data_IF_776245711224
#
_entry.id   IF_776245711224
#
_cell.length_a   1.000
_cell.length_b   1.000
_cell.length_c   1.000
_cell.angle_alpha   90.00
_cell.angle_beta   90.00
_cell.angle_gamma   90.00
#
_symmetry.space_group_name_H-M   'P 1'
#
loop_
_entity.id
_entity.type
_entity.pdbx_description
1 polymer ?
#
# COMPACT_ATOMS: atom_id res chain seq x y z
N UNK A 1 53.79 -6.00 25.68
CA UNK A 1 52.33 -4.85 25.35
C UNK A 1 51.71 -5.60 24.73
N UNK A 2 50.20 -6.24 25.00
CA UNK A 2 49.16 -6.82 24.54
C UNK A 2 48.15 -5.36 23.96
N UNK A 3 47.58 -6.04 22.81
CA UNK A 3 46.91 -5.76 22.07
C UNK A 3 45.19 -6.39 22.51
N UNK A 4 44.55 -5.17 23.18
CA UNK A 4 43.36 -5.57 23.36
C UNK A 4 42.72 -5.83 22.50
N UNK A 5 42.07 -7.02 22.41
CA UNK A 5 41.05 -7.67 21.00
C UNK A 5 40.02 -7.01 21.65
N UNK A 6 39.26 -6.01 21.21
CA UNK A 6 37.38 -5.88 21.13
C UNK A 6 36.95 -6.59 20.53
N UNK A 7 36.59 -7.78 21.55
CA UNK A 7 35.20 -8.77 21.53
C UNK A 7 34.06 -7.36 21.09
N UNK A 8 33.96 -7.98 19.61
CA UNK A 8 33.10 -7.58 18.93
C UNK A 8 31.57 -8.04 19.81
N UNK A 9 30.72 -7.71 20.11
CA UNK A 9 29.28 -8.06 20.74
C UNK A 9 28.95 -8.69 20.05
N UNK A 10 27.84 -10.65 20.08
CA UNK A 10 27.25 -11.43 19.15
C UNK A 10 26.42 -10.38 18.52
N UNK A 11 26.38 -10.12 17.29
CA UNK A 11 24.96 -9.49 16.29
C UNK A 11 23.89 -10.54 16.71
N UNK A 12 23.14 -9.67 17.69
CA UNK A 12 21.65 -10.72 17.70
C UNK A 12 21.07 -10.54 16.03
N UNK A 13 21.16 -11.40 15.38
CA UNK A 13 20.58 -11.23 14.32
C UNK A 13 18.83 -11.85 14.19
N UNK A 14 18.21 -11.45 15.40
CA UNK A 14 17.00 -11.34 15.35
C UNK A 14 16.20 -9.92 15.73
N UNK A 15 16.97 -8.34 15.54
CA UNK A 15 17.25 -7.27 15.80
C UNK A 15 17.79 -6.77 14.42
N UNK A 16 16.64 -5.79 13.92
CA UNK A 16 16.38 -4.89 12.53
C UNK A 16 18.18 -4.00 12.78
N UNK A 17 18.89 -3.93 11.87
CA UNK A 17 19.60 -3.37 11.23
C UNK A 17 19.30 -2.23 10.62
N UNK A 18 19.94 -0.95 10.98
CA UNK A 18 19.14 0.18 10.38
C UNK A 18 20.00 0.34 8.88
N UNK A 19 20.66 0.06 9.56
CA UNK A 19 22.38 0.50 8.38
C UNK A 19 22.08 -0.66 7.36
N UNK A 20 21.72 -1.73 7.01
CA UNK A 20 21.31 -2.62 6.26
C UNK A 20 20.28 -2.38 5.06
N UNK A 21 19.26 -2.04 6.34
CA UNK A 21 17.89 -1.73 5.74
C UNK A 21 17.68 -0.14 4.72
N UNK A 22 18.34 0.80 5.64
CA UNK A 22 18.85 2.08 4.66
C UNK A 22 19.49 1.84 3.61
N UNK A 23 20.61 0.89 3.38
CA UNK A 23 21.19 1.03 2.24
C UNK A 23 20.72 0.06 1.31
N UNK A 24 19.89 -0.48 1.66
CA UNK A 24 19.62 -1.67 0.69
C UNK A 24 19.19 -0.93 -0.87
N UNK A 25 19.46 -1.51 -2.00
CA UNK A 25 18.42 -0.93 -3.07
C UNK A 25 17.85 -2.17 -3.74
N UNK A 26 16.35 -1.63 -4.07
CA UNK A 26 15.60 -2.94 -4.80
C UNK A 26 15.80 -2.94 -6.15
N UNK A 27 15.99 -3.92 -6.60
CA UNK A 27 15.89 -3.69 -8.70
C UNK A 27 14.42 -2.88 -8.91
N UNK A 28 14.31 -2.13 -10.04
CA UNK A 28 13.17 -1.88 -10.71
C UNK A 28 12.46 -3.27 -11.45
N UNK A 29 11.14 -3.01 -11.03
CA UNK A 29 10.20 -4.03 -10.89
C UNK A 29 9.03 -3.43 -11.94
N UNK A 30 9.18 -4.44 -12.92
CA UNK A 30 8.14 -3.88 -14.00
C UNK A 30 6.57 -4.39 -13.95
N UNK A 31 5.66 -4.05 -13.91
CA UNK A 31 4.03 -4.44 -13.77
C UNK A 31 3.39 -3.90 -15.48
N UNK A 32 3.08 -5.11 -16.37
CA UNK A 32 2.17 -4.87 -16.56
C UNK A 32 1.24 -4.98 -17.02
N UNK A 33 -0.38 -4.71 -17.97
CA UNK A 33 -1.27 -4.57 -17.30
C UNK A 33 -2.58 -4.30 -18.63
N UNK A 34 -3.43 -4.80 -18.98
CA UNK A 34 -4.71 -4.15 -19.53
C UNK A 34 -5.93 -4.04 -19.06
N UNK A 35 -7.27 -4.09 -19.72
CA UNK A 35 -8.39 -3.78 -19.30
C UNK A 35 -8.97 -4.20 -18.84
N UNK A 36 -8.41 -5.51 -18.84
CA UNK A 36 -8.88 -6.68 -17.89
C UNK A 36 -8.80 -7.03 -16.44
N UNK A 37 -7.72 -6.37 -16.24
CA UNK A 37 -7.32 -6.29 -14.52
C UNK A 37 -7.88 -4.80 -14.48
N UNK A 38 -8.07 -3.81 -14.93
CA UNK A 38 -8.55 -2.64 -14.77
C UNK A 38 -10.18 -2.87 -14.35
N UNK A 39 -11.11 -3.99 -15.61
CA UNK A 39 -11.99 -4.09 -15.19
C UNK A 39 -12.43 -4.60 -13.91
N UNK A 40 -11.24 -6.16 -13.64
CA UNK A 40 -11.43 -6.78 -12.35
C UNK A 40 -11.18 -6.24 -11.42
N UNK A 41 -10.09 -5.23 -11.51
CA UNK A 41 -9.87 -4.55 -10.37
C UNK A 41 -10.94 -3.67 -9.67
N UNK A 42 -11.95 -2.68 -10.95
CA UNK A 42 -13.33 -2.38 -10.77
C UNK A 42 -14.34 -3.22 -9.97
N UNK A 43 -14.20 -4.20 -10.79
CA UNK A 43 -15.36 -5.27 -9.77
C UNK A 43 -15.04 -5.48 -8.65
N UNK A 44 -13.51 -6.07 -8.19
CA UNK A 44 -13.43 -6.32 -6.83
C UNK A 44 -13.49 -5.50 -5.76
N UNK A 45 -13.45 -4.05 -6.43
CA UNK A 45 -13.56 -3.12 -5.22
C UNK A 45 -14.85 -2.44 -5.03
N UNK A 46 -16.15 -3.36 -6.06
CA UNK A 46 -17.16 -3.42 -6.11
C UNK A 46 -18.29 -2.41 -7.05
N UNK A 47 -17.65 -2.30 -7.88
CA UNK A 47 -18.56 -1.71 -9.00
C UNK A 47 -19.49 -2.39 -9.86
N UNK A 48 -20.72 -1.68 -10.04
CA UNK A 48 -21.71 -2.21 -10.81
C UNK A 48 -22.33 -3.42 -9.68
N UNK A 49 -21.87 -2.86 -8.15
CA UNK A 49 -22.29 -4.03 -7.33
C UNK A 49 -24.05 -4.49 -6.76
N UNK A 50 -24.60 -3.21 -7.11
CA UNK A 50 -25.62 -2.28 -6.42
C UNK A 50 -26.67 -2.52 -7.62
N UNK A 51 -26.24 -2.00 -8.54
CA UNK A 51 -26.86 -2.03 -10.17
C UNK A 51 -26.04 -2.47 -11.48
N UNK A 52 -26.27 -3.14 -11.97
CA UNK A 52 -25.69 -3.67 -13.28
C UNK A 52 -26.27 -2.55 -14.22
N UNK A 53 -27.29 -1.86 -14.41
CA UNK A 53 -27.61 -0.87 -15.40
C UNK A 53 -26.71 0.33 -15.09
N UNK A 54 -25.94 0.41 -14.17
CA UNK A 54 -25.53 1.86 -13.64
C UNK A 54 -24.22 2.34 -14.38
N UNK A 55 -25.12 3.20 -15.38
CA UNK A 55 -24.30 4.43 -16.78
C UNK A 55 -23.07 4.71 -15.93
N UNK A 56 -22.80 4.93 -14.52
CA UNK A 56 -21.49 5.81 -13.51
C UNK A 56 -20.32 4.99 -13.69
N UNK A 57 -20.90 3.25 -13.24
CA UNK A 57 -19.84 2.14 -12.87
C UNK A 57 -19.60 1.63 -14.21
N UNK A 58 -20.81 1.62 -15.21
CA UNK A 58 -20.48 0.29 -17.04
C UNK A 58 -19.43 1.00 -16.94
N UNK A 59 -18.90 2.50 -17.60
CA UNK A 59 -17.95 3.00 -17.88
C UNK A 59 -16.26 2.58 -17.21
N UNK A 60 -16.72 1.85 -15.75
CA UNK A 60 -15.37 1.26 -15.46
C UNK A 60 -14.93 0.19 -15.66
N UNK A 61 -16.17 -0.70 -16.58
CA UNK A 61 -15.73 -2.06 -17.04
C UNK A 61 -16.19 -2.52 -18.24
N UNK A 62 -16.64 -1.64 -19.13
CA UNK A 62 -17.24 -1.43 -20.95
C UNK A 62 -17.16 -0.65 -21.25
N UNK A 63 -16.61 -0.13 -22.47
CA UNK A 63 -16.77 0.53 -23.66
C UNK A 63 -17.70 1.08 -23.83
N UNK A 64 -18.50 1.86 -22.77
CA UNK A 64 -19.72 2.69 -23.29
C UNK A 64 -19.51 3.89 -23.72
N UNK A 65 -20.85 4.32 -24.60
CA UNK A 65 -20.89 5.49 -25.12
C UNK A 65 -19.24 6.08 -26.08
N UNK A 66 -19.25 5.20 -26.80
CA UNK A 66 -17.61 5.42 -27.53
C UNK A 66 -16.57 5.78 -27.26
N UNK A 67 -16.60 5.37 -26.01
CA UNK A 67 -15.36 5.41 -24.93
C UNK A 67 -14.21 4.22 -25.81
N UNK A 68 -12.94 5.11 -26.16
CA UNK A 68 -12.12 4.48 -26.79
C UNK A 68 -11.01 3.31 -25.52
N UNK A 69 -11.53 3.27 -24.52
CA UNK A 69 -10.85 2.76 -23.24
C UNK A 69 -11.61 3.25 -22.15
N UNK A 70 -12.04 1.89 -21.10
CA UNK A 70 -12.48 1.93 -19.72
C UNK A 70 -11.65 2.93 -18.70
N UNK A 71 -12.54 3.98 -18.41
CA UNK A 71 -12.02 4.73 -16.98
C UNK A 71 -11.21 3.92 -15.92
N UNK A 72 -10.12 4.24 -15.50
CA UNK A 72 -9.30 3.30 -14.31
C UNK A 72 -9.93 4.19 -13.13
N UNK A 73 -9.96 3.55 -12.05
CA UNK A 73 -9.99 3.87 -10.66
C UNK A 73 -8.42 4.31 -10.09
N UNK A 74 -8.44 5.44 -9.50
CA UNK A 74 -7.40 6.39 -9.23
C UNK A 74 -6.82 4.73 -8.09
N UNK A 75 -7.08 4.62 -7.54
CA UNK A 75 -6.77 3.28 -6.47
C UNK A 75 -6.08 2.26 -7.33
N UNK A 76 -6.23 1.91 -8.42
CA UNK A 76 -5.91 1.03 -9.10
C UNK A 76 -4.51 0.79 -9.15
N UNK A 77 -3.38 1.96 -8.69
CA UNK A 77 -2.05 2.13 -8.85
C UNK A 77 -1.32 1.35 -7.56
N UNK A 78 -2.16 1.76 -6.55
CA UNK A 78 -1.69 0.54 -5.46
C UNK A 78 -1.26 -0.92 -5.43
N UNK A 79 -2.09 -1.25 -6.90
CA UNK A 79 -1.59 -2.60 -7.52
C UNK A 79 -0.11 -2.43 -7.69
N UNK A 80 0.63 -1.51 -7.92
CA UNK A 80 1.98 -1.85 -8.54
C UNK A 80 2.98 -1.96 -7.43
N UNK A 81 2.71 -1.55 -5.94
CA UNK A 81 2.85 -2.12 -5.27
C UNK A 81 3.33 -3.33 -4.98
N UNK A 82 2.55 -4.43 -6.33
CA UNK A 82 2.93 -6.25 -5.87
C UNK A 82 4.06 -7.18 -6.97
N UNK A 83 5.24 -7.41 -6.58
CA UNK A 83 5.83 -8.18 -7.72
C UNK A 83 4.66 -9.09 -8.44
N UNK A 84 5.56 -8.82 -9.52
CA UNK A 84 5.15 -10.29 -10.54
C UNK A 84 5.66 -11.72 -9.67
N UNK A 85 5.18 -12.86 -9.68
CA UNK A 85 5.54 -13.99 -8.34
C UNK A 85 5.08 -13.40 -6.61
N UNK A 86 4.30 -12.86 -6.43
CA UNK A 86 3.99 -12.68 -5.27
C UNK A 86 4.90 -12.62 -4.40
N UNK A 87 6.09 -12.46 -4.37
CA UNK A 87 6.93 -11.90 -2.82
C UNK A 87 6.79 -10.80 -2.53
N UNK A 88 6.75 -10.64 -1.52
CA UNK A 88 6.10 -9.14 -0.88
C UNK A 88 7.66 -8.02 -0.92
N UNK A 89 7.32 -6.96 -0.93
CA UNK A 89 8.57 -5.75 -1.10
C UNK A 89 9.30 -5.86 0.39
N UNK A 90 8.75 -6.57 1.48
CA UNK A 90 8.90 -6.64 2.44
C UNK A 90 10.70 -7.08 3.13
N UNK A 91 10.71 -8.22 1.95
CA UNK A 91 12.05 -9.27 1.94
C UNK A 91 13.09 -7.80 1.33
N UNK A 92 13.58 -7.04 2.63
CA UNK A 92 14.39 -6.52 3.32
C UNK A 92 15.92 -6.51 4.28
N UNK A 93 17.27 -7.06 3.68
CA UNK A 93 17.82 -7.33 4.17
C UNK A 93 18.48 -6.49 5.40
N UNK A 94 18.52 -7.16 6.99
CA UNK A 94 18.62 -6.94 8.45
C UNK A 94 17.19 -6.78 8.60
N UNK A 95 16.07 -6.74 7.88
CA UNK A 95 14.67 -6.53 8.51
C UNK A 95 14.33 -7.66 9.24
N UNK A 96 13.94 -7.45 10.28
CA UNK A 96 13.67 -9.01 11.33
C UNK A 96 12.29 -8.74 11.83
N UNK A 97 11.14 -9.40 11.42
CA UNK A 97 9.90 -9.50 12.20
C UNK A 97 8.90 -10.65 11.82
N UNK A 98 7.97 -10.97 12.25
CA UNK A 98 7.31 -12.18 12.07
C UNK A 98 5.94 -11.44 11.29
N UNK A 99 5.89 -12.38 10.05
CA UNK A 99 4.57 -11.81 8.81
C UNK A 99 3.35 -11.85 9.69
N UNK A 100 3.25 -12.84 10.73
CA UNK A 100 1.41 -12.71 11.36
C UNK A 100 1.77 -11.37 11.85
N UNK A 101 2.53 -11.41 12.50
CA UNK A 101 2.42 -9.67 13.21
C UNK A 101 2.96 -8.42 12.22
N UNK A 102 2.83 -8.55 11.40
CA UNK A 102 3.02 -7.40 10.10
C UNK A 102 1.50 -6.94 9.73
N UNK A 103 1.37 -5.72 9.80
CA UNK A 103 0.25 -4.59 9.49
C UNK A 103 0.74 -3.89 8.58
N UNK A 104 0.28 -3.71 7.41
CA UNK A 104 0.17 -2.69 6.66
C UNK A 104 -0.93 -1.02 6.57
N UNK A 105 -0.12 -0.05 7.75
CA UNK A 105 -0.95 0.99 8.62
C UNK A 105 -1.38 2.14 7.68
N UNK A 106 -0.95 2.68 6.73
CA UNK A 106 -1.14 3.43 6.26
C UNK A 106 -0.94 3.55 4.37
N UNK A 107 -1.51 3.78 3.54
CA UNK A 107 -1.39 4.34 2.64
C UNK A 107 -1.44 5.56 1.87
N UNK A 108 -0.34 6.51 1.20
CA UNK A 108 -0.87 7.21 0.21
C UNK A 108 -0.37 7.22 -1.16
N UNK A 109 -0.81 7.82 -2.03
CA UNK A 109 -1.19 8.05 -3.48
C UNK A 109 -1.28 9.42 -4.00
N UNK A 110 -0.04 9.46 -4.28
CA UNK A 110 -0.17 10.71 -5.27
C UNK A 110 0.16 10.72 -7.16
N UNK A 111 -0.93 11.57 -8.04
CA UNK A 111 -1.09 11.09 -9.12
C UNK A 111 -0.88 12.33 -10.21
N UNK A 112 0.20 11.77 -10.98
CA UNK A 112 1.07 13.47 -11.95
C UNK A 112 0.61 13.42 -13.15
N UNK A 113 -0.19 12.04 -13.96
CA UNK A 113 -0.73 11.92 -15.11
C UNK A 113 -2.06 11.11 -15.05
N UNK A 114 -2.64 11.27 -15.87
CA UNK A 114 -4.21 10.03 -16.13
C UNK A 114 -3.41 8.75 -16.75
N UNK A 115 -4.35 7.90 -15.83
CA UNK A 115 -3.89 6.15 -15.85
C UNK A 115 -4.69 5.76 -16.79
N UNK A 116 -3.80 5.14 -17.41
CA UNK A 116 -4.20 4.67 -18.96
C UNK A 116 -5.13 3.56 -18.58
N UNK A 117 -5.78 2.62 -19.26
CA UNK A 117 -6.52 1.15 -18.93
C UNK A 117 -5.44 -0.19 -19.32
N UNK A 118 -4.58 0.51 -20.32
CA UNK A 118 -3.63 -0.91 -20.57
C UNK A 118 -2.27 0.33 -20.58
N UNK A 119 -1.17 -0.45 -20.02
CA UNK A 119 0.27 0.29 -19.96
C UNK A 119 1.26 -1.16 -19.46
N UNK A 120 2.66 -0.80 -19.75
CA UNK A 120 3.89 -1.62 -18.81
C UNK A 120 4.03 0.07 -18.10
N UNK A 121 4.29 -0.23 -16.61
CA UNK A 121 5.00 0.47 -15.74
C UNK A 121 6.35 -0.32 -14.92
N UNK A 122 7.32 1.03 -15.03
CA UNK A 122 8.71 0.99 -14.42
C UNK A 122 8.32 0.99 -13.07
N UNK A 123 8.67 0.64 -12.18
CA UNK A 123 8.46 0.74 -10.58
C UNK A 123 9.81 0.98 -10.22
N UNK A 124 10.22 2.12 -9.37
CA UNK A 124 11.52 2.06 -8.33
C UNK A 124 11.21 2.35 -7.11
N UNK A 125 11.61 1.21 -6.29
CA UNK A 125 11.12 1.31 -5.10
C UNK A 125 12.25 1.92 -4.16
N UNK A 126 12.09 2.41 -2.60
CA UNK A 126 13.08 3.01 -1.83
C UNK A 126 12.41 2.80 -0.66
N UNK A 127 13.28 2.57 0.31
CA UNK A 127 12.97 2.90 1.87
C UNK A 127 12.86 4.49 2.27
N UNK A 128 11.56 4.70 2.17
CA UNK A 128 11.12 6.15 2.43
C UNK A 128 11.88 6.30 3.81
N UNK A 129 11.27 5.58 5.25
CA UNK A 129 11.20 5.89 6.61
C UNK A 129 11.53 4.74 6.97
N UNK A 130 12.09 4.89 8.03
CA UNK A 130 12.17 3.51 9.30
C UNK A 130 12.20 3.89 10.79
N UNK A 131 11.35 3.62 11.32
CA UNK A 131 11.23 4.23 12.73
C UNK A 131 11.08 2.73 14.07
N UNK A 132 11.61 3.03 14.90
CA UNK A 132 11.43 2.21 16.28
C UNK A 132 10.24 3.68 17.16
N UNK A 133 9.27 2.19 17.42
CA UNK A 133 8.46 2.56 18.27
C UNK A 133 8.09 1.55 19.49
N UNK A 134 9.57 1.14 20.14
CA UNK A 134 9.53 0.31 21.12
C UNK A 134 9.10 -0.77 21.00
N UNK A 135 7.87 -1.42 21.05
CA UNK A 135 7.44 -2.80 20.86
C UNK A 135 6.94 -3.04 19.45
N UNK A 136 7.61 -2.14 18.35
CA UNK A 136 7.29 -2.26 16.67
C UNK A 136 7.88 -1.25 15.92
N UNK A 137 9.07 -2.05 15.03
CA UNK A 137 9.40 -1.21 13.84
C UNK A 137 7.94 -0.12 13.18
N UNK A 138 8.54 0.72 12.43
CA UNK A 138 7.49 1.00 11.38
C UNK A 138 8.56 1.37 10.21
N UNK A 139 8.48 0.44 8.67
CA UNK A 139 8.77 1.06 7.61
C UNK A 139 7.98 1.23 6.68
N UNK A 140 8.34 2.66 5.93
CA UNK A 140 7.93 3.31 5.16
C UNK A 140 8.36 2.53 3.67
N UNK A 141 7.77 2.40 2.79
CA UNK A 141 8.63 2.01 1.61
C UNK A 141 7.75 2.92 0.33
N UNK A 142 8.20 3.64 -0.31
CA UNK A 142 7.96 4.41 -1.65
C UNK A 142 8.29 3.83 -2.96
N UNK A 143 7.44 4.04 -3.57
CA UNK A 143 7.58 3.11 -4.82
C UNK A 143 7.31 4.37 -6.28
N UNK A 144 7.95 4.94 -7.16
CA UNK A 144 7.53 5.49 -7.86
C UNK A 144 7.50 5.00 -9.87
N UNK A 145 6.21 5.47 -9.84
CA UNK A 145 5.67 4.34 -10.83
C UNK A 145 6.00 5.12 -12.62
N UNK A 146 6.93 4.75 -13.08
CA UNK A 146 7.40 5.20 -14.61
C UNK A 146 6.14 4.28 -15.80
N UNK A 147 5.65 5.38 -16.88
CA UNK A 147 5.87 4.34 -17.98
C UNK A 147 6.77 3.84 -18.81
N UNK A 148 6.57 2.19 -19.22
CA UNK A 148 7.68 2.14 -19.94
C UNK A 148 8.10 3.25 -21.09
N UNK A 149 9.72 3.23 -21.64
CA UNK A 149 9.32 3.93 -22.62
C UNK A 149 9.49 5.23 -23.07
N UNK A 150 9.01 6.40 -21.34
CA UNK A 150 8.89 7.72 -21.34
C UNK A 150 9.86 7.55 -20.11
N UNK A 151 10.44 8.88 -19.52
CA UNK A 151 10.57 9.80 -18.34
C UNK A 151 9.54 10.14 -17.38
N UNK A 152 8.02 9.43 -17.71
CA UNK A 152 6.99 10.27 -16.94
C UNK A 152 6.68 9.63 -16.03
N UNK A 153 6.99 10.00 -14.38
CA UNK A 153 5.98 9.57 -13.17
C UNK A 153 4.70 9.98 -13.52
N UNK A 154 4.09 8.85 -13.57
CA UNK A 154 2.82 8.76 -13.91
C UNK A 154 2.03 8.90 -11.70
N UNK A 155 2.90 8.08 -11.19
CA UNK A 155 1.71 8.08 -9.71
C UNK A 155 3.44 7.44 -8.54
N UNK A 156 2.83 7.99 -7.65
CA UNK A 156 3.69 8.26 -6.28
C UNK A 156 2.92 7.29 -5.76
N UNK A 157 3.27 6.04 -5.13
CA UNK A 157 2.53 5.59 -4.08
C UNK A 157 3.34 4.96 -2.36
N UNK A 158 3.13 5.48 -1.22
CA UNK A 158 4.19 5.26 0.03
C UNK A 158 3.09 4.13 0.21
N UNK A 159 3.59 3.58 1.25
CA UNK A 159 3.24 2.35 2.34
C UNK A 159 3.86 2.36 3.60
N UNK A 160 3.09 2.59 4.50
CA UNK A 160 3.78 2.30 5.73
C UNK A 160 3.38 0.73 6.55
N UNK A 161 4.20 -0.03 6.95
CA UNK A 161 4.37 -1.60 7.42
C UNK A 161 4.43 -1.27 8.28
N UNK A 162 3.81 -1.40 9.73
CA UNK A 162 4.03 -1.89 11.28
C UNK A 162 3.95 -3.16 11.37
N UNK A 163 5.66 -3.05 11.81
CA UNK A 163 6.27 -4.73 12.02
C UNK A 163 6.07 -4.83 13.82
N UNK A 164 5.60 -5.42 14.29
CA UNK A 164 4.77 -6.00 15.87
C UNK A 164 5.54 -6.71 15.98
N UNK A 165 6.35 -6.76 17.59
CA UNK A 165 7.23 -7.21 17.91
C UNK A 165 8.76 -6.88 17.30
N UNK A 166 8.98 -6.91 16.31
CA UNK A 166 10.17 -5.72 15.68
C UNK A 166 10.86 -4.41 16.25
N UNK A 167 10.58 -3.99 17.41
CA UNK A 167 10.94 -2.72 17.94
C UNK A 167 11.97 -3.25 19.28
N UNK A 168 12.39 -2.09 19.58
CA UNK A 168 13.31 -1.75 20.22
C UNK A 168 15.08 -2.31 19.94
N UNK A 169 15.40 -1.23 18.38
CA UNK A 169 16.24 -1.82 17.94
C UNK A 169 17.08 -0.78 18.47
N UNK A 170 16.78 0.38 19.06
CA UNK A 170 17.46 1.58 19.79
C UNK A 170 16.93 2.11 20.88
N UNK A 171 17.74 2.82 21.42
CA UNK A 171 17.85 3.72 22.35
C UNK A 171 16.46 4.41 23.34
N UNK A 172 16.15 3.54 24.03
CA UNK A 172 13.89 3.82 24.50
C UNK A 172 13.98 5.51 24.64
N UNK A 173 15.29 5.90 24.72
CA UNK A 173 15.21 7.30 25.37
C UNK A 173 15.45 8.20 24.37
N UNK A 174 15.94 7.68 23.25
CA UNK A 174 16.05 8.25 21.72
C UNK A 174 15.81 7.52 21.02
N UNK A 175 14.50 6.47 20.41
CA UNK A 175 13.74 6.18 19.50
C UNK A 175 14.63 6.33 18.19
N UNK A 176 15.14 5.52 17.65
CA UNK A 176 15.48 5.86 16.16
C UNK A 176 14.51 6.17 14.64
N UNK A 177 14.30 6.98 14.41
CA UNK A 177 13.43 7.55 13.09
C UNK A 177 14.36 8.43 11.87
N UNK A 178 13.84 7.92 10.96
CA UNK A 178 14.16 8.45 9.86
C UNK A 178 13.52 8.51 8.82
N UNK A 179 13.28 9.58 7.91
CA UNK A 179 12.52 10.14 6.80
C UNK A 179 13.33 10.47 5.45
N UNK A 180 12.72 10.32 4.14
CA UNK A 180 13.15 11.39 3.28
C UNK A 180 12.31 12.00 2.97
N UNK A 181 11.33 12.69 3.63
CA UNK A 181 10.62 13.52 3.49
C UNK A 181 10.28 14.25 4.70
N UNK A 182 9.42 15.23 4.59
CA UNK A 182 9.00 16.05 5.39
C UNK A 182 7.89 16.01 6.71
N UNK A 183 8.38 15.75 7.99
CA UNK A 183 7.99 15.41 9.15
C UNK A 183 6.02 15.56 9.55
N UNK A 184 5.92 16.20 8.24
CA UNK A 184 4.44 16.59 8.95
C UNK A 184 3.23 15.91 8.33
N UNK A 185 3.29 14.48 7.75
CA UNK A 185 2.65 13.29 7.79
C UNK A 185 2.60 12.90 9.17
N UNK A 186 1.74 12.94 10.11
CA UNK A 186 1.99 11.79 11.17
C UNK A 186 1.16 10.40 11.13
N UNK A 187 2.22 9.50 11.51
CA UNK A 187 1.96 8.54 10.92
C UNK A 187 1.15 7.81 12.21
N UNK A 188 -0.12 7.04 12.33
CA UNK A 188 -0.86 5.96 13.33
C UNK A 188 -1.17 4.84 12.71
N UNK A 189 -1.39 3.33 13.13
CA UNK A 189 -1.87 2.43 12.44
C UNK A 189 -3.18 1.40 11.72
N UNK A 190 -3.07 0.42 11.07
CA UNK A 190 -3.53 -0.63 10.69
C UNK A 190 -4.08 -0.40 9.15
N UNK A 191 -4.63 -1.73 9.02
CA UNK A 191 -4.09 -2.96 8.11
C UNK A 191 -3.75 -4.00 6.80
N UNK A 192 -3.99 -5.10 6.95
CA UNK A 192 -2.91 -5.68 5.72
C UNK A 192 -3.56 -5.82 4.07
N UNK A 193 -2.53 -6.40 3.55
CA UNK A 193 -2.68 -6.12 1.48
C UNK A 193 -2.68 -7.32 1.07
N UNK A 194 -3.33 -7.08 -0.49
CA UNK A 194 -4.46 -8.00 -1.23
C UNK A 194 -3.74 -9.58 -1.03
N UNK A 195 -2.42 -9.68 -1.33
CA UNK A 195 -1.83 -11.52 -1.76
C UNK A 195 -1.99 -12.21 0.04
N UNK A 196 -2.26 -11.55 1.13
CA UNK A 196 -1.91 -12.42 2.53
C UNK A 196 -2.82 -13.15 2.77
N UNK A 197 -2.84 -14.12 2.84
CA UNK A 197 -3.51 -15.92 3.37
C UNK A 197 -4.69 -15.16 4.29
N UNK A 198 -3.90 -14.43 5.08
CA UNK A 198 -5.35 -13.32 6.26
C UNK A 198 -6.63 -13.16 5.57
N UNK A 199 -6.47 -13.04 4.34
CA UNK A 199 -7.87 -12.73 3.62
C UNK A 199 -8.36 -13.68 2.64
N UNK A 200 -8.20 -14.87 2.59
CA UNK A 200 -8.61 -16.19 2.09
C UNK A 200 -8.67 -17.41 2.95
N UNK A 201 -7.21 -17.65 3.91
CA UNK A 201 -7.98 -18.76 4.77
C UNK A 201 -7.77 -19.03 6.00
N UNK A 202 -9.57 -19.51 6.93
CA UNK A 202 -9.53 -19.18 7.90
C UNK A 202 -8.50 -19.68 9.19
N UNK A 203 -7.34 -20.43 8.50
CA UNK A 203 -6.52 -20.97 9.91
C UNK A 203 -5.70 -19.95 10.10
N UNK A 204 -4.95 -19.10 9.09
CA UNK A 204 -4.60 -17.83 8.95
C UNK A 204 -4.81 -17.25 9.24
N UNK A 205 -5.96 -16.78 8.98
CA UNK A 205 -6.61 -15.99 9.86
C UNK A 205 -6.93 -15.78 11.91
N UNK A 206 -7.20 -17.23 11.95
CA UNK A 206 -7.49 -17.30 13.84
C UNK A 206 -5.88 -17.75 13.94
N UNK A 207 -4.69 -18.09 13.27
CA UNK A 207 -3.27 -17.53 13.50
C UNK A 207 -3.13 -16.41 14.03
N UNK A 208 -3.66 -15.47 13.32
CA UNK A 208 -3.25 -13.67 12.99
C UNK A 208 -4.42 -12.97 14.38
N UNK A 209 -5.06 -13.80 14.56
CA UNK A 209 -6.38 -13.82 16.19
C UNK A 209 -7.56 -12.71 15.12
N UNK A 210 -7.46 -13.34 13.92
CA UNK A 210 -9.43 -12.96 13.75
C UNK A 210 -9.95 -14.60 13.81
N UNK A 211 -11.86 -14.11 14.14
CA UNK A 211 -12.58 -15.17 13.79
C UNK A 211 -12.74 -15.55 12.18
N UNK A 212 -12.42 -14.97 11.29
CA UNK A 212 -12.65 -15.35 10.14
C UNK A 212 -11.82 -14.65 9.16
N UNK A 213 -11.87 -15.36 7.80
CA UNK A 213 -10.34 -13.67 7.13
C UNK A 213 -10.92 -12.13 6.92
N UNK A 214 -10.78 -11.40 7.04
CA UNK A 214 -10.65 -9.79 6.32
C UNK A 214 -10.40 -9.68 5.35
N UNK A 215 -11.38 -8.38 4.82
CA UNK A 215 -11.20 -7.68 3.89
C UNK A 215 -9.72 -6.75 3.79
N UNK A 216 -8.75 -6.95 2.58
CA UNK A 216 -7.56 -6.65 2.23
C UNK A 216 -7.85 -4.77 2.53
N UNK A 217 -7.07 -4.13 3.01
CA UNK A 217 -7.03 -2.81 3.66
C UNK A 217 -7.47 -1.73 2.69
N UNK A 218 -6.32 -1.87 1.57
CA UNK A 218 -6.64 -1.25 0.11
C UNK A 218 -7.91 -1.44 -0.28
N UNK A 219 -8.45 -3.04 -0.18
CA UNK A 219 -9.62 -2.97 -0.75
C UNK A 219 -10.94 -2.46 -0.39
N UNK A 220 -11.38 -2.14 0.86
CA UNK A 220 -11.79 -0.79 1.65
C UNK A 220 -11.49 0.39 0.90
N UNK A 221 -10.29 1.03 0.92
CA UNK A 221 -9.79 2.19 -0.04
C UNK A 221 -10.46 2.06 -1.28
N UNK A 222 -10.69 1.24 -1.81
CA UNK A 222 -11.36 1.44 -3.07
C UNK A 222 -12.25 1.73 -3.18
N UNK A 223 -13.44 0.94 -2.25
CA UNK A 223 -14.70 0.56 -2.01
C UNK A 223 -15.07 2.08 -1.47
N UNK A 224 -14.32 2.94 -0.34
CA UNK A 224 -14.43 4.62 -0.23
C UNK A 224 -14.12 5.14 -1.19
N UNK A 225 -13.15 4.94 -2.03
CA UNK A 225 -12.70 6.01 -3.04
C UNK A 225 -13.45 5.41 -4.46
N UNK A 226 -13.79 4.89 -4.74
CA UNK A 226 -15.13 5.06 -5.82
C UNK A 226 -16.42 5.62 -5.46
N UNK A 227 -17.22 5.09 -3.95
CA UNK A 227 -18.25 6.41 -3.69
C UNK A 227 -17.67 7.18 -3.64
N UNK A 228 -16.47 7.90 -2.82
CA UNK A 228 -16.79 9.10 -2.94
C UNK A 228 -16.35 9.82 -4.59
N UNK A 229 -15.33 9.50 -5.50
CA UNK A 229 -15.61 9.98 -6.74
C UNK A 229 -17.44 9.88 -7.73
N UNK A 230 -17.88 8.93 -7.00
CA UNK A 230 -19.44 9.15 -7.18
C UNK A 230 -20.28 9.86 -6.89
N UNK A 231 -20.67 9.87 -5.95
CA UNK A 231 -21.32 10.68 -4.67
C UNK A 231 -20.70 12.57 -4.99
N UNK A 232 -19.10 12.82 -5.47
CA UNK A 232 -19.27 14.33 -6.16
C UNK A 232 -19.11 14.01 -6.93
N UNK A 233 -19.41 13.27 -8.30
CA UNK A 233 -19.45 13.53 -9.52
C UNK A 233 -17.61 13.93 -10.02
N UNK A 234 -16.48 13.25 -9.38
CA UNK A 234 -15.49 13.52 -9.49
C UNK A 234 -15.08 12.68 -10.29
N UNK A 235 -14.35 12.98 -11.35
CA UNK A 235 -13.77 12.10 -12.80
C UNK A 235 -11.79 11.74 -12.04
N UNK A 236 -11.94 10.52 -12.09
CA UNK A 236 -10.49 9.55 -11.77
C UNK A 236 -9.43 10.52 -12.70
N UNK A 237 -9.72 11.18 -13.09
CA UNK A 237 -8.23 12.09 -13.91
C UNK A 237 -8.03 13.35 -13.10
N UNK A 238 -9.04 13.52 -12.14
CA UNK A 238 -8.88 14.76 -11.71
C UNK A 238 -8.06 14.90 -9.91
N UNK A 239 -8.35 13.74 -9.87
CA UNK A 239 -7.97 13.27 -8.22
C UNK A 239 -6.20 13.45 -8.25
N UNK A 240 -5.78 13.97 -7.58
CA UNK A 240 -4.04 14.31 -7.07
C UNK A 240 -3.75 13.59 -6.02
N UNK A 241 -3.99 13.61 -4.96
CA UNK A 241 -3.95 12.72 -3.80
C UNK A 241 -4.65 12.03 -3.14
N UNK A 242 -4.64 10.83 -3.15
CA UNK A 242 -5.06 9.88 -1.80
C UNK A 242 -4.08 9.46 -0.41
N UNK A 243 -4.89 9.83 1.02
CA UNK A 243 -4.48 9.39 2.08
C UNK A 243 -5.13 8.48 2.82
N UNK A 244 -4.58 7.72 3.33
CA UNK A 244 -5.37 7.13 4.80
C UNK A 244 -4.96 6.25 5.24
N UNK A 245 -5.40 6.08 6.35
CA UNK A 245 -5.14 4.67 7.83
C UNK A 245 -6.15 3.78 7.82
N UNK A 246 -5.99 2.91 7.75
CA UNK A 246 -7.19 1.70 8.36
C UNK A 246 -7.52 1.55 9.47
N UNK A 247 -8.17 2.04 10.53
CA UNK A 247 -8.11 1.97 11.78
C UNK A 247 -8.57 0.65 12.25
N UNK A 248 -9.42 -0.04 11.65
CA UNK A 248 -9.90 -1.40 12.06
C UNK A 248 -9.76 -2.02 10.81
N UNK A 249 -10.17 -3.72 11.04
CA UNK A 249 -10.75 -4.81 10.53
C UNK A 249 -11.80 -4.53 9.41
N UNK A 250 -12.61 -5.12 8.46
CA UNK A 250 -13.55 -5.25 7.95
C UNK A 250 -13.75 -6.94 7.81
N UNK A 251 -15.03 -7.38 8.55
CA UNK A 251 -14.89 -8.39 7.59
C UNK A 251 -15.80 -8.94 6.12
N UNK A 252 -15.63 -9.45 5.67
CA UNK A 252 -16.28 -9.77 4.01
C UNK A 252 -18.16 -10.23 4.54
N UNK A 253 -18.89 -9.20 3.68
CA UNK A 253 -20.47 -8.74 4.25
C UNK A 253 -20.78 -7.40 5.13
N UNK A 254 -19.37 -7.14 5.52
CA UNK A 254 -19.98 -5.78 6.03
C UNK A 254 -20.45 -4.43 5.70
N UNK A 255 -21.29 -3.61 6.23
CA UNK A 255 -21.50 -2.21 5.72
C UNK A 255 -20.88 -1.26 5.92
N UNK A 256 -20.30 -1.06 4.67
CA UNK A 256 -19.12 0.15 4.75
C UNK A 256 -20.09 1.23 4.87
N UNK A 257 -19.62 2.06 5.68
CA UNK A 257 -20.51 3.61 5.98
C UNK A 257 -19.23 4.46 5.34
N UNK A 258 -19.72 5.50 4.23
CA UNK A 258 -18.51 6.47 3.68
C UNK A 258 -19.45 7.47 4.33
N UNK A 259 -18.77 8.37 5.60
CA UNK A 259 -18.84 9.48 5.67
C UNK A 259 -18.17 10.82 5.04
N UNK A 260 -18.67 11.73 4.37
CA UNK A 260 -17.66 12.82 3.32
C UNK A 260 -18.12 13.98 3.65
N UNK A 261 -17.18 14.82 4.18
CA UNK A 261 -17.12 16.21 4.08
C UNK A 261 -15.79 17.30 3.32
N UNK A 262 -16.58 18.21 2.35
CA UNK A 262 -16.28 18.56 1.41
C UNK A 262 -15.78 19.84 2.53
N UNK A 263 -14.37 20.08 1.57
CA UNK A 263 -13.72 21.55 2.12
C UNK A 263 -12.74 22.02 1.05
N UNK A 264 -13.01 23.37 0.98
CA UNK A 264 -12.79 24.33 -0.40
C UNK A 264 -13.35 24.30 -1.29
N UNK A 265 -13.41 25.44 -1.91
CA UNK A 265 -14.36 25.58 -3.67
C UNK A 265 -14.17 24.64 -4.46
N UNK A 266 -15.59 24.00 -4.99
CA UNK A 266 -15.18 23.39 -6.47
C UNK A 266 -14.54 23.99 -7.49
#
# INVERSE_FOLDING_TARGET
>A
MALSASVADPVDNTIINPAMVLSHKYPEVKFEYDERDVALYALTVGACSSDLADEKELQLVYHRDGQSCIKVLPTFVSLFTTKYNNELVLDVPGLHYDPKLLVHGQQYIEIYGPIPSRANVTNKIKVAGLHDRGKAAVLELEILSYLEGSCELLCMNRSSFYLRGAGGFSDSSRPFSYTTYPANEALLCGISSYFDPLHSDPIAAQEAGFSHPILPGLGTLGFVIRTVLRSSNTESTNVKSISCRFLHHVYPGETLVSEMWFRGQR
#
